data_IF_778738783768
#
_entry.id   IF_778738783768
#
_cell.length_a   1.000
_cell.length_b   1.000
_cell.length_c   1.000
_cell.angle_alpha   90.00
_cell.angle_beta   90.00
_cell.angle_gamma   90.00
#
_symmetry.space_group_name_H-M   'P 1'
#
loop_
_entity.id
_entity.type
_entity.pdbx_description
1 polymer ?
#
# COMPACT_ATOMS: atom_id res chain seq x y z
N UNK A 1 -35.61 23.19 -5.04
CA UNK A 1 -35.19 22.20 -5.58
C UNK A 1 -34.57 21.26 -5.44
N UNK A 2 -35.05 19.69 -5.25
CA UNK A 2 -34.75 18.13 -4.78
C UNK A 2 -33.24 18.30 -5.57
N UNK A 3 -32.09 18.48 -5.21
CA UNK A 3 -30.47 17.78 -5.79
C UNK A 3 -30.31 16.60 -5.59
N UNK A 4 -31.27 16.03 -6.99
CA UNK A 4 -30.85 14.33 -6.54
C UNK A 4 -29.15 13.99 -6.88
N UNK A 5 -28.46 13.88 -5.75
CA UNK A 5 -27.10 13.86 -5.79
C UNK A 5 -26.64 12.57 -6.40
N UNK A 6 -26.01 11.90 -7.36
CA UNK A 6 -26.02 10.25 -7.75
C UNK A 6 -24.20 10.49 -6.87
N UNK A 7 -24.53 9.05 -6.33
CA UNK A 7 -23.43 8.93 -5.79
C UNK A 7 -22.72 7.44 -6.07
N UNK A 8 -21.44 7.71 -6.22
CA UNK A 8 -20.32 6.78 -6.74
C UNK A 8 -19.95 5.67 -5.88
N UNK A 9 -19.95 4.64 -6.18
CA UNK A 9 -19.43 3.40 -5.48
C UNK A 9 -18.40 2.53 -6.62
N UNK A 10 -17.68 2.13 -5.35
CA UNK A 10 -16.63 1.13 -5.53
C UNK A 10 -16.49 0.35 -5.61
N UNK A 11 -17.08 -0.60 -6.58
CA UNK A 11 -17.64 -2.49 -7.10
C UNK A 11 -16.28 -3.13 -7.04
N UNK A 12 -15.32 -2.92 -6.90
CA UNK A 12 -14.05 -3.41 -6.88
C UNK A 12 -12.36 -3.01 -6.92
N UNK A 13 -11.68 -3.73 -6.15
CA UNK A 13 -10.08 -2.94 -6.14
C UNK A 13 -9.39 -4.62 -6.34
N UNK A 14 -8.19 -3.73 -7.04
CA UNK A 14 -6.89 -4.61 -7.30
C UNK A 14 -6.02 -3.66 -6.14
N UNK A 15 -4.62 -4.18 -5.85
CA UNK A 15 -3.69 -3.64 -5.46
C UNK A 15 -1.77 -4.51 -6.25
N UNK A 16 -1.11 -3.24 -6.28
CA UNK A 16 0.70 -3.82 -6.19
C UNK A 16 1.13 -2.96 -4.90
N UNK A 17 1.52 -3.94 -3.58
CA UNK A 17 1.94 -3.42 -2.46
C UNK A 17 2.98 -3.82 -2.21
N UNK A 18 4.07 -3.43 -2.18
CA UNK A 18 5.23 -4.22 -0.81
C UNK A 18 4.89 -4.66 0.30
N UNK A 19 3.41 -4.68 0.61
CA UNK A 19 2.83 -4.51 1.89
C UNK A 19 2.17 -6.09 1.68
N UNK A 20 1.47 -6.90 0.60
CA UNK A 20 0.94 -8.11 0.55
C UNK A 20 0.67 -7.87 -0.68
N UNK A 21 0.41 -8.79 -1.48
CA UNK A 21 -0.14 -9.51 -2.98
C UNK A 21 -1.67 -9.79 -3.29
N UNK A 22 -2.56 -9.49 -1.91
CA UNK A 22 -3.71 -9.99 -2.27
C UNK A 22 -4.66 -8.94 -1.02
N UNK A 23 -5.74 -8.64 -1.19
CA UNK A 23 -6.81 -7.08 -0.22
C UNK A 23 -6.82 -7.97 0.93
N UNK A 24 -6.96 -8.95 1.19
CA UNK A 24 -7.20 -9.70 2.73
C UNK A 24 -5.98 -9.20 3.47
N UNK A 25 -4.76 -9.27 2.78
CA UNK A 25 -3.49 -9.55 3.84
C UNK A 25 -3.04 -7.99 3.87
N UNK A 26 -3.29 -7.17 2.69
CA UNK A 26 -3.05 -5.50 2.70
C UNK A 26 -3.60 -5.04 3.68
N UNK A 27 -5.25 -5.07 3.45
CA UNK A 27 -6.19 -4.75 4.86
C UNK A 27 -5.46 -5.34 6.28
N UNK A 28 -5.05 -6.05 6.38
CA UNK A 28 -4.28 -6.52 7.78
C UNK A 28 -3.27 -5.59 8.01
N UNK A 29 -2.48 -5.73 6.92
CA UNK A 29 -0.80 -5.06 6.80
C UNK A 29 -1.29 -3.31 7.38
N UNK A 30 -2.26 -2.75 6.55
CA UNK A 30 -2.72 -1.88 7.33
C UNK A 30 -3.31 -1.60 8.37
N UNK A 31 -4.21 -2.28 8.93
CA UNK A 31 -4.38 -2.06 10.07
C UNK A 31 -3.35 -2.20 11.27
N UNK A 32 -2.42 -2.73 11.13
CA UNK A 32 -1.77 -3.52 11.93
C UNK A 32 -0.19 -2.31 12.04
N UNK A 33 -0.53 -1.58 10.85
CA UNK A 33 0.37 -0.31 10.82
C UNK A 33 2.19 -0.62 10.22
N UNK A 34 1.41 -1.98 9.38
CA UNK A 34 2.96 -2.30 9.09
C UNK A 34 3.61 -1.47 8.08
N UNK A 35 5.20 -1.79 8.24
CA UNK A 35 5.87 -0.70 7.32
C UNK A 35 6.54 -1.85 5.99
N UNK A 36 5.99 -1.36 4.72
CA UNK A 36 6.90 -1.88 4.02
C UNK A 36 8.19 -1.76 3.68
N UNK A 37 8.54 -0.43 4.39
CA UNK A 37 9.89 -0.52 4.14
C UNK A 37 10.84 -0.58 4.61
N UNK A 38 11.79 -1.39 4.27
CA UNK A 38 12.96 -2.34 5.02
C UNK A 38 14.85 -1.81 4.44
N UNK A 39 15.56 -2.31 5.58
CA UNK A 39 16.67 -2.16 4.98
C UNK A 39 16.81 -2.65 3.29
N UNK A 40 17.66 -2.14 2.36
CA UNK A 40 17.63 -2.32 1.22
C UNK A 40 18.99 -2.57 0.72
N UNK A 41 19.63 -3.80 0.79
CA UNK A 41 20.69 -4.03 0.47
C UNK A 41 21.02 -3.81 -0.95
N UNK A 42 19.98 -3.89 -1.96
CA UNK A 42 20.06 -2.99 -3.36
C UNK A 42 20.71 -1.66 -3.55
N UNK A 43 20.46 -0.92 -2.55
CA UNK A 43 20.63 0.65 -2.41
C UNK A 43 21.55 0.78 -1.74
N UNK A 44 21.85 0.01 -0.74
CA UNK A 44 23.54 0.48 0.39
C UNK A 44 25.08 0.52 -0.34
N UNK A 45 24.75 0.31 -1.65
CA UNK A 45 25.96 0.42 -2.74
C UNK A 45 26.44 2.04 -2.52
N UNK A 46 25.12 2.69 -2.59
CA UNK A 46 24.94 4.31 -2.82
C UNK A 46 24.42 5.04 -2.06
N UNK A 47 23.90 4.72 -0.83
CA UNK A 47 23.51 5.16 0.34
C UNK A 47 23.40 4.36 1.51
N UNK A 48 24.34 5.42 2.79
CA UNK A 48 24.17 4.63 3.99
C UNK A 48 22.81 4.41 4.75
N UNK A 49 22.56 3.65 5.41
CA UNK A 49 21.21 3.22 5.65
C UNK A 49 20.19 2.77 4.62
N UNK A 50 20.25 3.22 3.69
CA UNK A 50 19.54 2.28 2.16
C UNK A 50 17.97 1.88 3.15
N UNK A 51 17.11 2.03 2.71
CA UNK A 51 15.93 1.27 2.73
C UNK A 51 14.95 1.72 1.56
N UNK A 52 14.07 0.71 1.24
CA UNK A 52 13.46 0.52 0.15
C UNK A 52 12.06 -0.65 0.42
N UNK A 53 11.19 -0.33 -0.40
CA UNK A 53 10.26 -1.56 -0.48
C UNK A 53 10.38 -2.00 -1.21
N UNK A 54 11.20 -3.40 -1.38
CA UNK A 54 11.21 -4.04 -1.94
C UNK A 54 10.88 -5.73 -2.18
#
# INVERSE_FOLDING_TARGET
>A
MKTNRKRVVITGMGILSSLADNIKDFRLALLQKENGITDSARFSEWFENARAAE
#
